data_IF_026283643251
#
_entry.id   IF_026283643251
#
_cell.length_a   1.000
_cell.length_b   1.000
_cell.length_c   1.000
_cell.angle_alpha   90.00
_cell.angle_beta   90.00
_cell.angle_gamma   90.00
#
_symmetry.space_group_name_H-M   'P 1'
#
loop_
_entity.id
_entity.type
_entity.pdbx_description
1 polymer ?
#
# COMPACT_ATOMS: atom_id res chain seq x y z
N UNK A 1 7.54 -13.08 20.87
CA UNK A 1 7.87 -14.52 21.13
C UNK A 1 6.78 -14.91 21.31
N UNK A 2 7.20 -16.91 21.55
CA UNK A 2 5.94 -17.56 21.78
C UNK A 2 5.03 -17.34 23.56
N UNK A 3 6.07 -16.97 24.41
CA UNK A 3 5.60 -16.32 25.14
C UNK A 3 4.97 -14.85 25.20
N UNK A 4 5.03 -13.97 24.64
CA UNK A 4 4.43 -12.85 24.63
C UNK A 4 3.22 -13.06 23.71
N UNK A 5 2.99 -13.93 22.76
CA UNK A 5 2.15 -13.45 21.59
C UNK A 5 1.20 -14.83 21.91
N UNK A 6 1.40 -16.03 21.80
CA UNK A 6 0.44 -17.25 22.29
C UNK A 6 0.00 -17.51 23.57
N UNK A 7 0.82 -16.92 24.78
CA UNK A 7 -0.02 -17.50 26.05
C UNK A 7 -0.79 -16.09 26.71
N UNK A 8 -0.40 -14.85 26.73
CA UNK A 8 -1.08 -13.63 26.77
C UNK A 8 -2.92 -13.64 25.65
N UNK A 9 -2.29 -13.61 24.83
CA UNK A 9 -3.22 -13.64 23.26
C UNK A 9 -4.50 -14.92 23.21
N UNK A 10 -3.87 -16.29 23.37
CA UNK A 10 -4.96 -16.99 22.92
C UNK A 10 -5.09 -17.78 24.84
N UNK A 11 -4.50 -18.39 24.89
CA UNK A 11 -4.20 -19.32 26.52
C UNK A 11 -4.53 -18.17 27.77
N UNK A 12 -4.06 -17.29 27.90
CA UNK A 12 -4.93 -15.97 28.66
C UNK A 12 -6.54 -16.00 28.25
N UNK A 13 -6.84 -15.54 27.35
CA UNK A 13 -7.87 -15.23 26.95
C UNK A 13 -9.20 -16.81 27.07
N UNK A 14 -8.78 -18.02 26.79
CA UNK A 14 -9.39 -18.94 26.81
C UNK A 14 -9.88 -19.68 28.32
N UNK A 15 -8.80 -19.71 28.86
CA UNK A 15 -8.98 -19.52 30.78
C UNK A 15 -8.11 -18.89 31.64
N UNK A 16 -8.79 -17.84 31.59
CA UNK A 16 -8.31 -16.58 32.76
C UNK A 16 -7.43 -17.66 33.99
N UNK A 17 -8.58 -18.07 34.70
CA UNK A 17 -8.45 -19.28 35.88
C UNK A 17 -6.97 -19.77 35.86
N UNK A 18 -6.56 -20.71 34.67
CA UNK A 18 -5.44 -21.60 35.00
C UNK A 18 -4.17 -20.64 34.73
N UNK A 19 -4.51 -19.68 33.95
CA UNK A 19 -3.00 -19.05 33.20
C UNK A 19 -3.06 -18.15 34.33
N UNK A 20 -3.62 -17.76 34.92
CA UNK A 20 -3.44 -16.70 36.42
C UNK A 20 -2.87 -17.86 37.43
N UNK A 21 -3.08 -18.86 37.75
CA UNK A 21 -2.23 -19.76 38.38
C UNK A 21 -0.78 -20.44 38.23
N UNK A 22 -0.70 -20.47 36.91
CA UNK A 22 0.52 -20.69 36.11
C UNK A 22 1.33 -20.07 35.51
N UNK A 23 1.34 -18.71 34.58
CA UNK A 23 1.87 -18.72 33.83
C UNK A 23 2.01 -16.27 34.18
N UNK A 24 1.09 -16.24 34.06
CA UNK A 24 0.48 -14.65 34.37
C UNK A 24 -0.63 -14.38 35.39
N UNK A 25 -0.42 -14.20 36.87
CA UNK A 25 -0.77 -13.70 38.17
C UNK A 25 -1.63 -12.14 38.05
N UNK A 26 -2.22 -12.14 37.69
CA UNK A 26 -3.24 -10.83 37.32
C UNK A 26 -4.29 -10.47 36.13
N UNK A 27 -4.03 -11.58 35.75
CA UNK A 27 -5.23 -11.60 34.19
C UNK A 27 -6.90 -11.66 34.90
N UNK A 28 -7.42 -10.70 35.26
CA UNK A 28 -8.85 -10.99 35.40
C UNK A 28 -9.67 -10.67 34.25
N UNK A 29 -10.37 -11.76 33.82
CA UNK A 29 -11.61 -11.54 32.11
C UNK A 29 -12.28 -13.01 32.47
N UNK A 30 -13.24 -12.47 31.80
CA UNK A 30 -14.40 -13.37 31.60
C UNK A 30 -13.44 -14.47 30.27
N UNK A 31 -13.91 -15.74 30.34
CA UNK A 31 -13.25 -16.89 29.39
C UNK A 31 -14.18 -16.67 28.35
N UNK A 32 -13.53 -15.96 27.38
CA UNK A 32 -14.13 -15.85 25.53
C UNK A 32 -13.38 -17.10 24.96
N UNK A 33 -14.44 -17.84 24.68
CA UNK A 33 -15.06 -19.31 24.07
C UNK A 33 -14.55 -18.74 22.19
N UNK A 34 -14.55 -17.47 21.83
CA UNK A 34 -14.42 -17.12 20.57
C UNK A 34 -13.05 -17.50 20.45
N UNK A 35 -11.92 -17.34 21.27
CA UNK A 35 -10.19 -17.92 21.11
C UNK A 35 -10.49 -19.44 20.69
N UNK A 36 -11.63 -19.91 21.17
CA UNK A 36 -10.90 -21.48 20.77
C UNK A 36 -11.09 -22.14 19.39
N UNK A 37 -11.83 -20.63 17.92
CA UNK A 37 -11.24 -20.65 16.69
C UNK A 37 -9.76 -20.62 16.18
N UNK A 38 -8.92 -19.81 16.52
CA UNK A 38 -7.64 -19.64 16.59
C UNK A 38 -6.58 -20.73 17.56
N UNK A 39 -7.09 -21.29 18.51
CA UNK A 39 -6.55 -22.53 18.90
C UNK A 39 -6.85 -23.82 18.11
N UNK A 40 -7.99 -24.16 17.18
CA UNK A 40 -7.76 -25.16 16.39
C UNK A 40 -7.29 -24.49 14.93
N UNK A 41 -7.14 -23.99 14.51
CA UNK A 41 -6.68 -23.27 13.41
C UNK A 41 -5.28 -23.20 13.82
N UNK A 42 -4.73 -23.19 15.19
CA UNK A 42 -2.82 -23.12 15.27
C UNK A 42 -2.88 -24.43 15.70
N UNK A 43 -3.70 -25.66 16.06
CA UNK A 43 -3.37 -26.98 16.25
C UNK A 43 -3.41 -27.60 14.46
N UNK A 44 -4.12 -27.35 13.89
CA UNK A 44 -4.13 -27.27 12.51
C UNK A 44 -2.72 -27.07 11.63
N UNK A 45 -2.40 -26.07 11.98
CA UNK A 45 -1.31 -25.90 11.34
C UNK A 45 -0.16 -26.60 11.91
N UNK A 46 0.17 -27.45 13.22
CA UNK A 46 1.10 -28.29 13.15
C UNK A 46 1.53 -29.49 12.62
N UNK A 47 -0.19 -30.27 11.97
CA UNK A 47 -0.12 -31.06 10.97
C UNK A 47 0.97 -30.81 9.62
N UNK A 48 1.38 -29.28 8.97
CA UNK A 48 2.42 -28.97 8.29
C UNK A 48 3.61 -29.79 8.99
N UNK A 49 3.93 -30.48 10.34
CA UNK A 49 5.31 -30.73 10.00
C UNK A 49 5.28 -32.23 10.11
N UNK A 50 4.20 -32.67 9.74
CA UNK A 50 3.67 -34.56 9.07
C UNK A 50 3.41 -34.61 7.84
N UNK A 51 4.92 -35.02 7.06
CA UNK A 51 3.98 -35.33 5.41
C UNK A 51 2.97 -35.37 4.96
N UNK A 52 2.16 -36.30 5.65
CA UNK A 52 0.97 -36.79 5.28
C UNK A 52 -0.11 -35.79 5.34
N UNK A 53 0.20 -34.74 6.23
CA UNK A 53 -0.81 -33.87 7.03
C UNK A 53 -1.60 -32.93 6.80
N UNK A 54 -0.94 -32.39 5.29
CA UNK A 54 -0.76 -31.32 4.20
C UNK A 54 -2.11 -30.60 3.77
N UNK A 55 -3.07 -31.70 3.88
CA UNK A 55 -4.70 -31.14 3.54
C UNK A 55 -4.86 -30.25 4.67
N UNK A 56 -4.72 -30.70 6.31
CA UNK A 56 -5.48 -30.02 7.45
C UNK A 56 -5.21 -29.09 7.27
N UNK A 57 -3.81 -28.37 6.73
CA UNK A 57 -2.73 -27.04 6.81
C UNK A 57 -3.10 -26.08 6.09
N UNK A 58 -3.60 -26.06 5.09
CA UNK A 58 -4.57 -25.53 4.03
C UNK A 58 -5.74 -24.65 4.40
N UNK A 59 -6.39 -25.06 5.94
CA UNK A 59 -7.41 -24.04 6.24
C UNK A 59 -6.98 -23.19 6.98
N UNK A 60 -5.98 -23.14 7.93
CA UNK A 60 -4.94 -21.80 8.64
C UNK A 60 -4.53 -20.92 7.67
N UNK A 61 -3.98 -21.82 6.51
CA UNK A 61 -3.33 -21.25 5.85
C UNK A 61 -4.39 -19.84 4.61
N UNK A 62 -5.43 -20.34 4.01
CA UNK A 62 -6.34 -19.88 3.39
C UNK A 62 -6.51 -18.69 4.71
N UNK A 63 -7.23 -18.94 5.72
CA UNK A 63 -7.35 -17.89 6.33
C UNK A 63 -6.39 -16.84 6.96
N UNK A 64 -5.07 -17.04 6.88
CA UNK A 64 -4.24 -16.18 7.06
C UNK A 64 -4.19 -15.37 5.57
N UNK A 65 -3.76 -15.57 4.73
CA UNK A 65 -4.17 -15.55 3.53
C UNK A 65 -5.53 -14.25 3.13
N UNK A 66 -6.47 -14.95 3.24
CA UNK A 66 -7.82 -14.52 3.49
C UNK A 66 -7.71 -13.09 4.49
N UNK A 67 -7.63 -13.34 5.47
CA UNK A 67 -7.57 -11.76 6.09
C UNK A 67 -6.31 -11.42 6.08
N UNK A 68 -5.05 -11.25 5.42
CA UNK A 68 -4.07 -10.84 4.92
C UNK A 68 -4.66 -9.64 3.46
N UNK A 69 -4.80 -10.39 2.69
CA UNK A 69 -5.78 -9.73 1.89
C UNK A 69 -7.47 -8.93 1.44
N UNK A 70 -7.82 -9.39 2.79
CA UNK A 70 -9.01 -8.59 3.37
C UNK A 70 -8.31 -7.29 4.06
N UNK A 71 -7.45 -7.35 4.72
CA UNK A 71 -7.09 -6.20 5.82
C UNK A 71 -6.39 -5.06 4.37
N UNK A 72 -5.69 -5.66 3.82
CA UNK A 72 -5.01 -5.18 2.66
C UNK A 72 -5.82 -3.92 1.75
N UNK A 73 -6.63 -5.15 1.40
CA UNK A 73 -8.02 -4.25 -0.10
C UNK A 73 -8.86 -3.78 1.08
N UNK A 74 -8.91 -3.74 2.14
CA UNK A 74 -10.05 -2.56 2.70
C UNK A 74 -8.80 -1.09 2.93
N UNK A 75 -7.40 -1.34 3.39
CA UNK A 75 -6.48 -0.51 3.11
C UNK A 75 -6.33 0.10 1.82
N UNK A 76 -6.25 -0.33 0.51
CA UNK A 76 -6.86 -0.02 -0.84
C UNK A 76 -7.85 0.87 -1.34
N UNK A 77 -8.81 0.49 -0.39
CA UNK A 77 -10.05 0.81 -0.96
C UNK A 77 -9.93 2.59 -0.22
N UNK A 78 -9.64 2.39 1.57
CA UNK A 78 -9.93 3.76 1.78
C UNK A 78 -8.86 4.41 1.38
N UNK A 79 -7.54 4.16 1.40
CA UNK A 79 -6.84 4.89 1.33
C UNK A 79 -6.52 5.36 -0.03
N UNK A 80 -6.25 4.60 -0.99
CA UNK A 80 -5.90 4.68 -2.38
C UNK A 80 -7.08 5.06 -3.44
N UNK A 81 -8.32 4.01 -3.21
CA UNK A 81 -9.39 4.61 -4.33
C UNK A 81 -10.02 5.58 -3.70
N UNK A 82 -10.43 5.65 -2.55
CA UNK A 82 -11.47 7.18 -2.30
C UNK A 82 -10.68 8.13 -2.61
N UNK A 83 -9.29 8.13 -2.39
CA UNK A 83 -8.43 9.43 -2.30
C UNK A 83 -8.21 9.52 -4.13
N UNK A 84 -8.01 8.71 -4.82
CA UNK A 84 -8.14 8.97 -5.73
C UNK A 84 -9.89 9.42 -6.66
N UNK A 85 -10.73 8.82 -6.58
CA UNK A 85 -11.95 9.88 -6.51
C UNK A 85 -12.25 11.15 -6.60
N UNK A 86 -11.91 11.49 -5.00
CA UNK A 86 -11.89 12.38 -4.28
C UNK A 86 -10.96 13.79 -5.40
N UNK A 87 -9.92 13.12 -5.51
CA UNK A 87 -9.13 13.85 -6.65
C UNK A 87 -9.19 14.00 -8.12
N UNK A 88 -10.36 13.55 -8.35
CA UNK A 88 -10.94 13.41 -9.60
C UNK A 88 -12.41 14.21 -9.61
N UNK A 89 -12.59 14.74 -8.50
CA UNK A 89 -13.98 15.76 -8.44
C UNK A 89 -13.45 17.15 -8.09
N UNK A 90 -13.05 17.33 -9.43
CA UNK A 90 -12.59 18.90 -9.19
C UNK A 90 -13.36 19.77 -10.54
N UNK A 91 -13.12 21.38 -9.69
CA UNK A 91 -14.22 21.87 -10.94
C UNK A 91 -13.40 22.29 -12.52
N UNK A 92 -14.29 22.14 -13.39
CA UNK A 92 -14.22 21.90 -14.72
C UNK A 92 -14.04 23.74 -15.15
N UNK A 93 -14.42 24.47 -14.31
CA UNK A 93 -14.25 25.98 -14.94
C UNK A 93 -14.02 26.46 -13.13
N UNK A 94 -12.63 26.97 -12.85
CA UNK A 94 -11.68 27.55 -12.22
C UNK A 94 -11.77 29.21 -12.13
N UNK A 95 -12.98 29.37 -11.38
CA UNK A 95 -13.31 30.77 -10.91
C UNK A 95 -12.15 31.19 -9.62
N UNK A 96 -11.30 32.16 -9.86
CA UNK A 96 -10.88 32.67 -8.74
C UNK A 96 -10.79 34.29 -8.37
N UNK A 97 -11.36 34.98 -7.73
CA UNK A 97 -11.73 36.43 -7.65
C UNK A 97 -12.45 37.27 -8.43
N UNK A 98 -13.48 36.08 -8.91
CA UNK A 98 -14.08 37.21 -10.20
C UNK A 98 -13.94 36.82 -11.30
N UNK A 99 -12.27 36.31 -11.65
CA UNK A 99 -11.96 36.12 -12.77
C UNK A 99 -11.72 34.86 -13.26
N UNK A 100 -11.67 34.26 -14.57
CA UNK A 100 -11.98 33.02 -15.13
C UNK A 100 -10.29 32.62 -15.18
N UNK A 101 -9.63 31.34 -14.53
CA UNK A 101 -8.32 31.07 -14.62
C UNK A 101 -8.04 29.97 -15.81
N UNK A 102 -8.28 30.21 -17.29
CA UNK A 102 -8.55 29.34 -18.17
C UNK A 102 -7.02 28.23 -18.27
N UNK A 103 -6.02 28.13 -17.24
CA UNK A 103 -5.10 27.29 -17.18
C UNK A 103 -5.40 26.16 -16.64
N UNK A 104 -6.04 26.47 -15.15
CA UNK A 104 -5.89 25.40 -14.70
C UNK A 104 -7.32 24.86 -15.21
N UNK A 105 -8.26 25.80 -15.89
CA UNK A 105 -9.52 25.11 -15.86
C UNK A 105 -9.37 23.79 -17.04
N UNK A 106 -8.16 24.54 -17.99
CA UNK A 106 -8.05 23.39 -18.96
C UNK A 106 -7.02 22.07 -18.65
N UNK A 107 -6.29 22.54 -17.52
CA UNK A 107 -5.65 21.29 -16.92
C UNK A 107 -6.56 20.13 -16.48
N UNK A 108 -7.49 20.52 -15.40
CA UNK A 108 -8.59 19.91 -15.30
C UNK A 108 -9.74 18.98 -16.44
N UNK A 109 -9.87 20.14 -16.84
CA UNK A 109 -10.28 19.02 -18.42
C UNK A 109 -9.33 18.31 -19.22
N UNK A 110 -8.20 18.34 -19.26
CA UNK A 110 -7.19 17.23 -19.53
C UNK A 110 -7.70 15.83 -18.57
N UNK A 111 -7.29 16.05 -17.25
CA UNK A 111 -7.58 15.08 -16.52
C UNK A 111 -8.30 14.22 -16.34
N UNK A 112 -9.49 15.25 -16.68
CA UNK A 112 -11.23 14.19 -16.60
C UNK A 112 -11.12 13.80 -17.60
N UNK A 113 -11.07 14.15 -18.97
CA UNK A 113 -10.89 13.67 -20.30
C UNK A 113 -9.59 12.40 -20.80
N UNK A 114 -8.59 12.46 -19.95
CA UNK A 114 -7.50 11.00 -19.31
C UNK A 114 -8.15 10.11 -18.82
N UNK A 115 -8.65 10.52 -17.72
CA UNK A 115 -9.34 9.99 -16.53
C UNK A 115 -10.52 8.81 -17.57
N UNK A 116 -11.46 9.60 -18.22
CA UNK A 116 -12.76 8.90 -18.78
C UNK A 116 -12.09 7.73 -19.96
N UNK A 117 -11.04 8.05 -20.76
CA UNK A 117 -10.54 7.55 -22.08
C UNK A 117 -9.81 6.34 -21.39
N UNK A 118 -9.06 6.38 -20.09
CA UNK A 118 -7.93 5.47 -19.49
C UNK A 118 -9.17 4.58 -19.23
N UNK A 119 -9.90 4.98 -18.36
CA UNK A 119 -11.28 4.05 -17.85
C UNK A 119 -12.11 2.91 -19.15
N UNK A 120 -12.20 3.64 -20.47
CA UNK A 120 -12.78 3.12 -21.79
C UNK A 120 -11.74 2.26 -22.40
N UNK A 121 -10.66 2.46 -22.14
CA UNK A 121 -9.74 1.49 -22.67
C UNK A 121 -9.57 0.40 -21.87
N UNK A 122 -9.63 0.46 -20.79
CA UNK A 122 -9.64 -0.81 -19.30
C UNK A 122 -10.99 -1.50 -19.28
N UNK A 123 -11.98 -0.89 -19.85
CA UNK A 123 -13.29 -1.19 -19.90
C UNK A 123 -13.43 -2.68 -21.33
N UNK A 124 -13.00 -3.66 -20.60
CA UNK A 124 -12.42 -5.04 -21.41
C UNK A 124 -14.01 -6.10 -22.05
N UNK A 125 -15.08 -5.12 -21.54
CA UNK A 125 -16.57 -5.60 -21.70
C UNK A 125 -17.21 -4.96 -23.03
N UNK A 126 -16.72 -4.19 -23.97
CA UNK A 126 -16.61 -3.36 -24.65
C UNK A 126 -15.96 -3.82 -25.67
N UNK A 127 -16.83 -4.47 -27.00
CA UNK A 127 -15.77 -4.93 -28.56
C UNK A 127 -15.28 -3.50 -28.93
N UNK A 128 -14.32 -3.28 -29.19
CA UNK A 128 -13.59 -1.87 -29.38
C UNK A 128 -13.58 -1.83 -30.97
N UNK A 129 -14.82 -1.42 -31.51
CA UNK A 129 -15.40 -0.86 -32.69
C UNK A 129 -15.77 0.31 -32.65
N UNK A 130 -15.17 0.65 -34.06
CA UNK A 130 -16.18 2.21 -34.41
C UNK A 130 -15.82 3.15 -33.40
N UNK A 131 -16.62 4.22 -32.84
CA UNK A 131 -16.27 5.43 -32.15
C UNK A 131 -15.47 5.21 -30.92
N UNK A 132 -16.14 4.15 -30.47
CA UNK A 132 -15.17 3.68 -28.87
C UNK A 132 -14.12 3.03 -29.18
N UNK A 133 -13.28 2.50 -30.55
CA UNK A 133 -12.15 2.38 -30.47
C UNK A 133 -11.26 3.46 -30.76
N UNK A 134 -11.49 4.62 -31.01
CA UNK A 134 -10.90 5.77 -31.18
C UNK A 134 -10.82 6.65 -30.25
N UNK A 135 -12.09 6.45 -28.93
CA UNK A 135 -11.36 6.86 -27.64
C UNK A 135 -10.41 6.30 -27.24
N UNK A 136 -10.36 4.92 -26.61
CA UNK A 136 -9.83 4.24 -26.19
C UNK A 136 -8.30 4.59 -26.72
N UNK A 137 -8.15 4.58 -27.96
CA UNK A 137 -6.85 4.67 -28.16
C UNK A 137 -5.54 6.45 -27.44
N UNK A 138 -7.10 7.15 -27.52
CA UNK A 138 -6.50 8.50 -26.93
C UNK A 138 -6.00 8.15 -25.64
N UNK A 139 -7.03 7.00 -25.13
CA UNK A 139 -6.24 6.46 -23.62
C UNK A 139 -5.34 5.61 -23.57
N UNK A 140 -4.86 5.35 -24.48
CA UNK A 140 -3.64 4.37 -24.32
C UNK A 140 -2.33 5.55 -24.79
N UNK A 141 -2.30 6.62 -25.64
CA UNK A 141 -1.39 7.56 -25.47
C UNK A 141 -1.39 8.50 -23.83
N UNK A 142 -2.31 8.58 -22.82
CA UNK A 142 -2.50 8.63 -21.84
C UNK A 142 -1.30 7.79 -20.80
N UNK A 143 -1.83 6.87 -21.30
CA UNK A 143 -1.35 5.70 -20.42
C UNK A 143 -0.21 5.25 -20.59
N UNK A 144 0.51 5.59 -21.27
CA UNK A 144 1.96 5.63 -21.93
C UNK A 144 2.65 6.31 -21.51
N UNK A 145 2.36 8.04 -21.06
CA UNK A 145 3.00 8.96 -20.71
C UNK A 145 3.15 8.46 -19.22
N UNK A 146 1.51 8.78 -18.92
CA UNK A 146 1.28 8.20 -17.54
C UNK A 146 2.69 7.50 -16.76
N UNK A 147 2.37 6.38 -17.50
CA UNK A 147 3.47 4.81 -17.18
C UNK A 147 4.87 5.36 -17.05
N UNK A 148 5.21 5.86 -18.39
CA UNK A 148 6.87 6.67 -18.50
C UNK A 148 7.08 7.39 -17.44
N UNK A 149 6.35 8.62 -16.79
CA UNK A 149 6.30 9.37 -15.94
C UNK A 149 6.67 8.80 -14.45
N UNK A 150 5.69 8.16 -14.00
CA UNK A 150 6.17 6.84 -12.88
C UNK A 150 6.83 6.32 -13.15
N UNK A 151 7.47 5.36 -14.30
CA UNK A 151 8.88 4.75 -14.34
C UNK A 151 10.23 5.91 -13.96
N UNK A 152 9.94 7.36 -14.69
CA UNK A 152 10.87 7.86 -14.86
C UNK A 152 11.40 8.26 -13.63
N UNK A 153 9.95 8.61 -12.32
CA UNK A 153 10.27 9.05 -10.79
C UNK A 153 10.82 7.75 -10.23
N UNK A 154 10.86 6.79 -10.44
CA UNK A 154 11.42 5.77 -9.28
C UNK A 154 12.55 5.65 -9.84
N UNK A 155 13.20 6.14 -11.11
CA UNK A 155 14.38 6.05 -11.41
C UNK A 155 14.86 7.20 -10.83
N UNK A 156 14.20 8.67 -11.48
CA UNK A 156 15.27 9.26 -10.54
C UNK A 156 15.39 9.72 -9.06
N UNK A 157 14.51 8.94 -8.40
CA UNK A 157 14.77 8.85 -7.14
C UNK A 157 16.14 7.36 -6.79
N UNK A 158 16.07 7.01 -7.44
CA UNK A 158 17.37 6.16 -7.22
C UNK A 158 18.39 6.66 -7.38
N UNK A 159 18.82 7.82 -8.57
CA UNK A 159 20.03 8.20 -9.07
C UNK A 159 19.99 9.36 -7.71
N UNK A 160 19.07 10.03 -7.36
CA UNK A 160 19.20 11.08 -6.61
C UNK A 160 19.89 10.27 -4.80
N UNK A 161 19.85 8.66 -4.63
CA UNK A 161 20.45 8.68 -3.47
C UNK A 161 21.64 7.99 -3.46
N UNK A 162 21.85 7.79 -5.35
CA UNK A 162 23.01 7.89 -5.35
C UNK A 162 23.98 8.64 -5.69
N UNK A 163 23.59 9.74 -6.31
CA UNK A 163 24.33 10.63 -5.65
C UNK A 163 24.50 12.03 -4.55
N UNK A 164 23.55 11.48 -3.66
CA UNK A 164 23.62 11.99 -2.94
C UNK A 164 24.62 10.93 -1.74
N UNK A 165 25.01 9.64 -1.81
CA UNK A 165 26.18 8.38 -1.46
C UNK A 165 27.34 8.88 -2.40
N UNK A 166 27.47 9.51 -3.39
CA UNK A 166 28.57 10.16 -3.98
C UNK A 166 29.24 10.98 -3.49
N UNK A 167 27.97 12.49 -3.05
CA UNK A 167 28.28 13.48 -2.36
C UNK A 167 28.95 13.51 -0.90
N UNK A 168 28.23 11.88 -0.23
CA UNK A 168 28.89 11.77 1.29
C UNK A 168 30.37 11.69 1.26
N UNK A 169 30.24 10.46 -0.07
CA UNK A 169 31.60 9.79 -0.06
C UNK A 169 32.89 11.16 -0.67
N UNK A 170 32.58 12.07 -1.35
CA UNK A 170 33.41 13.04 -1.63
C UNK A 170 34.05 14.05 -1.03
N UNK A 171 32.51 14.73 -0.26
CA UNK A 171 32.32 15.87 0.81
C UNK A 171 33.38 15.43 1.63
N UNK A 172 32.14 14.38 2.48
CA UNK A 172 32.61 14.23 4.08
C UNK A 172 33.93 13.30 4.23
N UNK A 173 34.18 12.03 3.27
CA UNK A 173 34.63 11.13 3.81
C UNK A 173 36.44 11.45 2.86
N UNK A 174 36.38 11.93 1.69
CA UNK A 174 37.51 12.12 0.66
C UNK A 174 38.10 13.35 0.96
N UNK A 175 37.01 14.28 0.90
CA UNK A 175 37.29 16.29 1.25
C UNK A 175 37.73 16.37 -0.03
N UNK A 176 37.64 15.88 -1.22
CA UNK A 176 38.15 16.01 -2.55
C UNK A 176 37.23 17.20 -2.99
N UNK A 177 35.53 17.68 -2.68
CA UNK A 177 34.65 18.86 -3.12
C UNK A 177 34.29 18.98 -1.92
N UNK A 178 34.22 20.16 -2.00
CA UNK A 178 33.14 21.51 -1.20
C UNK A 178 32.41 22.05 -1.68
N UNK A 179 31.17 21.88 -2.05
CA UNK A 179 30.15 22.00 -2.75
C UNK A 179 29.53 23.40 -2.08
N UNK A 180 29.42 23.28 -0.82
CA UNK A 180 28.99 24.09 0.19
C UNK A 180 29.39 25.35 0.85
N UNK A 181 31.38 25.09 0.28
CA UNK A 181 32.11 26.22 1.15
C UNK A 181 32.28 26.18 2.54
N UNK A 182 31.53 25.26 3.10
CA UNK A 182 31.57 25.09 4.37
C UNK A 182 33.30 25.32 4.89
N UNK A 183 34.01 25.40 4.24
CA UNK A 183 35.51 24.98 4.64
C UNK A 183 36.59 26.45 5.29
N UNK A 184 36.02 27.28 3.91
CA UNK A 184 36.42 28.58 4.11
C UNK A 184 35.67 29.85 5.03
N UNK A 185 34.71 29.30 5.60
CA UNK A 185 33.87 30.45 6.48
C UNK A 185 34.64 30.20 8.03
N UNK A 186 36.04 29.62 8.03
CA UNK A 186 36.46 29.32 9.43
C UNK A 186 38.25 30.13 9.73
N UNK A 187 38.13 30.89 9.18
CA UNK A 187 39.59 32.25 9.44
C UNK A 187 38.67 33.45 9.97
#
# INVERSE_FOLDING_TARGET
GFWDVIIPNMFGKLSPSFINSWAMPGLEGEADLLYLVPLVLGIMLLWRLAPSGTWISRWPLAFIIGTTAGIRLMGFIHADFLSQIRNSIIPLAVFENGSFMFWDSFLNLILIIGVLTALVYFFFSIEHKGLVGKTARVGIWFLMITFGAAFGYTVMGRIALLAIRLEFLFDDWLWIIDPAMNRIAGT
#
